data_IF_881635711511
#
_entry.id   IF_881635711511
#
_cell.length_a   1.000
_cell.length_b   1.000
_cell.length_c   1.000
_cell.angle_alpha   90.00
_cell.angle_beta   90.00
_cell.angle_gamma   90.00
#
_symmetry.space_group_name_H-M   'P 1'
#
loop_
_entity.id
_entity.type
_entity.pdbx_description
1 polymer ?
#
# COMPACT_ATOMS: atom_id res chain seq x y z
N UNK A 1 -4.97 18.36 -13.75
CA UNK A 1 -5.87 17.20 -12.54
C UNK A 1 -5.70 17.19 -11.54
N UNK A 2 -6.94 17.16 -10.82
CA UNK A 2 -7.18 17.02 -9.27
C UNK A 2 -7.11 15.51 -9.17
N UNK A 3 -6.25 14.98 -7.65
CA UNK A 3 -6.41 13.56 -7.65
C UNK A 3 -7.37 13.19 -7.31
N UNK A 4 -8.56 13.89 -7.54
CA UNK A 4 -10.07 13.07 -7.55
C UNK A 4 -10.54 12.68 -8.61
N UNK A 5 -9.53 12.93 -10.07
CA UNK A 5 -10.12 12.35 -11.45
C UNK A 5 -9.01 11.27 -12.00
N UNK A 6 -7.75 10.80 -10.95
CA UNK A 6 -7.59 9.62 -11.53
C UNK A 6 -7.68 8.11 -10.67
N UNK A 7 -8.32 8.35 -9.81
CA UNK A 7 -8.56 7.08 -8.89
C UNK A 7 -10.18 6.73 -8.84
N UNK A 8 -10.42 5.76 -9.57
CA UNK A 8 -11.70 4.91 -8.82
C UNK A 8 -12.15 4.88 -7.96
N UNK A 9 -13.11 4.64 -7.17
CA UNK A 9 -13.22 4.38 -5.90
C UNK A 9 -13.26 2.91 -5.71
N UNK A 10 -12.61 2.59 -4.73
CA UNK A 10 -12.32 1.38 -4.76
C UNK A 10 -12.80 0.53 -4.92
N UNK A 11 -13.09 -0.75 -5.61
CA UNK A 11 -13.67 -1.57 -6.32
C UNK A 11 -13.82 -2.70 -5.55
N UNK A 12 -14.29 -2.87 -4.10
CA UNK A 12 -15.19 -2.92 -3.09
C UNK A 12 -16.10 -4.48 -4.19
N UNK A 13 -15.20 -5.18 -3.41
CA UNK A 13 -15.87 -6.86 -3.86
C UNK A 13 -16.03 -7.82 -2.71
N UNK A 14 -15.73 -7.08 -1.48
CA UNK A 14 -15.85 -7.99 -0.13
C UNK A 14 -16.91 -8.45 -0.06
N UNK A 15 -17.03 -10.22 0.46
CA UNK A 15 -18.34 -10.61 1.39
C UNK A 15 -18.52 -9.43 2.43
N UNK A 16 -19.96 -9.99 3.14
CA UNK A 16 -20.18 -9.35 4.35
C UNK A 16 -19.21 -9.64 5.34
N UNK A 17 -18.31 -10.66 5.26
CA UNK A 17 -17.55 -10.53 6.41
C UNK A 17 -16.37 -10.35 6.23
N UNK A 18 -15.92 -10.02 4.89
CA UNK A 18 -14.40 -9.20 4.91
C UNK A 18 -14.41 -7.85 4.65
N UNK A 19 -15.91 -7.10 4.47
CA UNK A 19 -15.64 -5.69 4.43
C UNK A 19 -14.40 -4.91 5.21
N UNK A 20 -13.38 -4.46 5.35
CA UNK A 20 -12.70 -3.45 6.19
C UNK A 20 -13.50 -2.40 6.52
N UNK A 21 -13.19 -1.97 7.95
CA UNK A 21 -13.31 -0.84 8.64
C UNK A 21 -13.28 0.48 8.27
N UNK A 22 -14.19 1.52 8.48
CA UNK A 22 -13.89 3.12 7.81
C UNK A 22 -12.77 3.41 8.17
N UNK A 23 -11.95 2.81 9.24
CA UNK A 23 -11.03 3.40 9.81
C UNK A 23 -9.82 2.74 8.64
N UNK A 24 -9.75 1.69 8.45
CA UNK A 24 -9.04 1.23 7.43
C UNK A 24 -8.65 1.90 6.48
N UNK A 25 -10.52 2.34 5.85
CA UNK A 25 -10.73 2.85 4.65
C UNK A 25 -10.02 4.46 4.29
N UNK A 26 -9.93 5.18 5.93
CA UNK A 26 -9.52 6.41 6.41
C UNK A 26 -7.90 6.22 6.15
N UNK A 27 -7.25 5.28 6.60
CA UNK A 27 -5.82 4.95 6.88
C UNK A 27 -4.94 4.83 5.42
N UNK A 28 -5.95 4.00 4.73
CA UNK A 28 -5.73 4.11 2.90
C UNK A 28 -5.64 5.45 2.56
N UNK A 29 -6.27 5.95 2.42
CA UNK A 29 -6.59 7.66 2.12
C UNK A 29 -5.43 8.36 2.63
N UNK A 30 -4.73 8.46 4.00
CA UNK A 30 -3.59 9.27 4.50
C UNK A 30 -2.79 8.23 3.72
N UNK A 31 -1.96 7.70 3.41
CA UNK A 31 -1.14 6.25 3.23
C UNK A 31 -1.01 7.00 1.60
N UNK A 32 -2.23 7.04 1.02
CA UNK A 32 -2.35 7.61 -0.60
C UNK A 32 -1.53 9.20 -0.72
N UNK A 33 -2.30 9.73 0.17
CA UNK A 33 -2.04 11.66 0.03
C UNK A 33 -0.40 11.67 0.21
N UNK A 34 0.37 10.85 1.44
CA UNK A 34 1.91 10.78 1.91
C UNK A 34 2.04 10.46 0.08
N UNK A 35 2.25 9.06 -0.17
CA UNK A 35 2.51 8.71 -1.53
C UNK A 35 2.83 9.66 -2.34
N UNK A 36 1.52 10.41 -2.85
CA UNK A 36 1.93 11.39 -3.66
C UNK A 36 2.60 12.39 -3.14
N UNK A 37 2.53 13.10 -2.29
CA UNK A 37 3.44 14.15 -1.53
C UNK A 37 5.00 13.62 -1.75
N UNK A 38 5.24 12.16 -1.58
CA UNK A 38 6.53 12.34 -1.49
C UNK A 38 6.94 11.58 -3.06
N UNK A 39 6.28 11.77 -4.10
CA UNK A 39 6.29 11.27 -5.48
C UNK A 39 6.55 9.94 -6.20
N UNK A 40 5.65 9.03 -4.86
CA UNK A 40 5.76 7.58 -5.16
C UNK A 40 4.55 7.66 -5.29
N UNK A 41 3.67 7.78 -6.80
CA UNK A 41 2.06 7.54 -6.94
C UNK A 41 1.97 5.93 -7.16
N UNK A 42 1.22 5.24 -6.54
CA UNK A 42 0.88 4.36 -6.99
C UNK A 42 0.29 4.21 -8.65
N UNK A 43 0.38 2.61 -8.59
CA UNK A 43 -0.01 2.09 -9.85
C UNK A 43 -1.95 1.84 -9.77
N UNK A 44 -2.12 1.26 -8.86
CA UNK A 44 -3.51 1.04 -8.40
C UNK A 44 -3.55 1.68 -6.71
N UNK A 45 -5.00 1.33 -6.49
CA UNK A 45 -5.49 0.95 -5.09
C UNK A 45 -6.31 -0.02 -4.90
N UNK A 46 -6.56 -1.08 -4.48
CA UNK A 46 -7.84 -1.43 -4.30
C UNK A 46 -7.15 -2.97 -3.95
N UNK A 47 -8.56 -3.91 -4.37
CA UNK A 47 -8.34 -5.35 -4.39
C UNK A 47 -7.60 -6.08 -3.55
N UNK A 48 -8.08 -7.00 -2.96
CA UNK A 48 -7.33 -7.74 -1.47
C UNK A 48 -9.08 -8.46 -0.88
N UNK A 49 -8.16 -9.38 0.28
CA UNK A 49 -9.40 -8.89 1.15
C UNK A 49 -9.51 -8.00 2.42
N UNK A 50 -8.84 -6.71 2.02
CA UNK A 50 -8.51 -5.55 2.98
C UNK A 50 -8.22 -4.73 1.69
N UNK A 51 -8.16 -3.46 2.28
CA UNK A 51 -7.51 -2.37 1.62
C UNK A 51 -6.35 -2.30 1.12
N UNK A 52 -5.89 -2.48 -0.14
CA UNK A 52 -4.41 -2.40 -0.82
C UNK A 52 -4.20 -1.33 -1.71
N UNK A 53 -2.91 -0.68 -1.56
CA UNK A 53 -2.14 -0.43 -2.56
C UNK A 53 -0.96 -0.87 -3.19
N UNK A 54 -1.09 -0.65 -4.53
CA UNK A 54 -0.12 -1.41 -5.17
C UNK A 54 1.19 -0.12 -5.50
N UNK A 55 2.55 -0.51 -6.02
CA UNK A 55 2.87 0.43 -6.53
C UNK A 55 4.68 -0.19 -7.08
N UNK A 56 4.71 0.28 -8.14
CA UNK A 56 6.32 -0.24 -8.40
C UNK A 56 6.84 0.87 -8.05
N UNK A 57 8.10 -0.13 -7.34
CA UNK A 57 9.16 0.31 -6.52
C UNK A 57 10.57 -0.34 -6.74
N UNK A 58 11.01 0.71 -7.31
CA UNK A 58 12.50 0.54 -8.35
C UNK A 58 12.23 -0.84 -9.68
N UNK A 59 12.54 -2.00 -9.23
CA UNK A 59 12.30 -3.04 -9.94
C UNK A 59 11.12 -4.38 -9.43
N UNK A 60 10.62 -3.89 -8.50
CA UNK A 60 9.95 -4.70 -8.03
C UNK A 60 8.31 -4.20 -7.57
N UNK A 61 7.27 -5.07 -7.27
CA UNK A 61 6.05 -4.51 -7.65
C UNK A 61 6.07 -4.59 -6.04
N UNK A 62 5.26 -3.91 -4.76
CA UNK A 62 4.98 -3.67 -3.97
C UNK A 62 3.39 -3.60 -3.71
N UNK A 63 2.46 -4.52 -2.70
CA UNK A 63 1.28 -3.98 -2.08
C UNK A 63 1.23 -3.78 -0.99
N UNK A 64 0.59 -2.91 -0.28
CA UNK A 64 0.36 -2.08 0.82
C UNK A 64 -0.82 -2.88 1.35
N UNK A 65 -0.97 -3.60 2.05
CA UNK A 65 -2.09 -4.09 2.43
C UNK A 65 -2.63 -3.02 3.91
N UNK A 66 -3.62 -2.81 4.27
CA UNK A 66 -4.34 -1.23 5.38
C UNK A 66 -5.46 -1.89 6.42
N UNK A 67 -4.60 -2.26 7.47
CA UNK A 67 -5.93 -2.45 8.17
C UNK A 67 -5.93 -1.34 9.38
N UNK A 68 -6.58 -2.06 10.14
CA UNK A 68 -7.17 -0.82 11.25
C UNK A 68 -5.75 0.48 11.85
N UNK A 69 -5.16 -0.55 12.53
CA UNK A 69 -3.51 -0.33 13.68
C UNK A 69 -2.38 -0.61 12.50
N UNK A 70 -2.39 -1.34 11.64
CA UNK A 70 -1.36 -1.61 10.88
C UNK A 70 -1.66 -1.50 9.33
N UNK A 71 -0.04 -0.59 8.61
CA UNK A 71 0.15 -1.20 7.40
C UNK A 71 1.16 -2.52 6.82
N UNK A 72 0.91 -3.11 6.33
CA UNK A 72 1.43 -4.27 5.88
C UNK A 72 2.23 -4.17 4.17
N UNK A 73 3.50 -3.95 4.15
CA UNK A 73 4.19 -3.53 3.11
C UNK A 73 4.68 -5.04 2.44
N UNK A 74 4.10 -5.72 1.99
CA UNK A 74 4.69 -7.04 1.15
C UNK A 74 5.20 -6.73 -0.43
N UNK A 75 6.33 -7.26 -0.47
CA UNK A 75 6.99 -7.36 -1.75
C UNK A 75 6.42 -8.66 -2.59
N UNK A 76 6.02 -8.59 -3.52
CA UNK A 76 5.65 -9.70 -4.71
C UNK A 76 6.58 -9.92 -5.45
N UNK A 77 7.53 -11.30 -5.74
CA UNK A 77 7.95 -12.27 -6.62
C UNK A 77 6.92 -12.58 -7.70
N UNK A 78 7.37 -11.77 -8.84
CA UNK A 78 6.22 -12.21 -10.38
C UNK A 78 6.98 -13.75 -10.69
N UNK A 79 8.39 -13.85 -10.59
CA UNK A 79 8.76 -15.23 -10.87
C UNK A 79 8.12 -16.05 -9.67
N UNK A 80 8.22 -15.89 -8.83
CA UNK A 80 7.57 -17.09 -7.72
C UNK A 80 6.22 -17.02 -7.61
N UNK A 81 5.20 -16.01 -7.51
CA UNK A 81 3.94 -15.66 -7.46
C UNK A 81 4.04 -15.77 -6.03
N UNK A 82 4.53 -15.13 -5.25
CA UNK A 82 4.28 -15.42 -4.13
C UNK A 82 4.86 -13.78 -3.22
N UNK A 83 4.87 -13.74 -2.15
CA UNK A 83 4.82 -12.93 -1.13
C UNK A 83 6.20 -13.37 -0.75
N UNK A 84 7.51 -12.33 -0.92
CA UNK A 84 8.71 -12.98 -0.36
C UNK A 84 8.89 -12.19 1.01
N UNK A 85 8.36 -11.31 1.83
CA UNK A 85 8.59 -10.08 2.63
C UNK A 85 7.67 -9.40 2.95
N UNK A 86 7.18 -9.61 4.29
CA UNK A 86 6.19 -8.45 4.95
C UNK A 86 6.78 -7.68 5.82
N UNK A 87 6.85 -6.57 5.96
CA UNK A 87 7.29 -5.35 6.76
C UNK A 87 6.05 -5.07 7.59
N UNK A 88 5.88 -4.56 8.57
CA UNK A 88 4.64 -3.64 8.98
C UNK A 88 5.11 -2.44 9.78
N UNK A 89 3.93 -1.56 9.52
CA UNK A 89 4.61 -0.31 10.06
C UNK A 89 3.11 0.12 10.89
N UNK A 90 2.90 0.70 11.87
CA UNK A 90 1.61 1.21 12.56
C UNK A 90 1.16 2.54 11.68
N UNK A 91 -0.32 1.98 11.87
CA UNK A 91 -1.51 2.51 11.39
C UNK A 91 -1.33 4.41 11.76
N UNK A 92 -0.27 4.88 11.47
CA UNK A 92 0.00 6.41 12.73
C UNK A 92 0.36 7.71 11.44
N UNK A 93 0.64 8.48 11.94
CA UNK A 93 1.23 9.58 11.14
C UNK A 93 2.88 9.25 11.07
N UNK A 94 3.33 9.03 11.74
CA UNK A 94 4.88 8.59 12.08
C UNK A 94 4.93 7.19 11.45
N UNK A 95 4.00 6.07 11.28
CA UNK A 95 4.73 4.86 10.90
C UNK A 95 3.85 5.00 9.29
N UNK A 96 3.27 5.98 8.91
CA UNK A 96 3.25 6.78 7.82
C UNK A 96 4.83 6.88 6.76
N UNK A 97 5.83 7.78 7.81
CA UNK A 97 6.66 8.18 7.65
C UNK A 97 7.76 7.43 7.63
N UNK A 98 7.66 6.19 8.60
CA UNK A 98 8.75 5.50 8.49
C UNK A 98 8.39 4.21 7.23
N UNK A 99 7.52 4.11 6.36
CA UNK A 99 6.62 3.77 5.58
C UNK A 99 7.57 4.42 4.38
N UNK A 100 7.30 5.37 4.12
CA UNK A 100 7.99 6.55 3.05
C UNK A 100 9.19 6.58 2.97
N UNK A 101 9.99 6.36 4.56
CA UNK A 101 11.38 6.90 4.59
C UNK A 101 12.09 5.23 3.92
N UNK A 102 11.62 4.39 4.31
CA UNK A 102 12.15 2.94 4.00
C UNK A 102 11.62 2.66 2.65
N UNK A 103 10.85 3.33 1.67
CA UNK A 103 10.67 3.28 0.37
C UNK A 103 11.96 4.33 -0.19
N UNK A 104 12.14 4.95 0.29
CA UNK A 104 13.36 6.33 -0.25
C UNK A 104 14.62 5.55 -0.18
N UNK A 105 15.02 4.50 1.09
CA UNK A 105 16.53 4.31 1.48
C UNK A 105 16.80 3.21 0.93
N UNK A 106 15.80 2.31 0.47
CA UNK A 106 16.32 1.03 0.10
C UNK A 106 16.09 0.61 -1.13
N UNK A 107 17.28 0.78 -1.28
CA UNK A 107 17.55 -0.20 -2.97
C UNK A 107 18.15 -1.27 -2.79
N UNK A 108 17.98 -1.95 -1.08
CA UNK A 108 18.55 -3.40 -0.93
C UNK A 108 17.48 -4.50 -0.89
N UNK A 109 16.29 -3.85 -1.03
CA UNK A 109 15.44 -4.96 -1.49
C UNK A 109 15.08 -5.44 -2.86
N UNK A 110 16.39 -5.44 -3.25
CA UNK A 110 16.86 -6.48 -4.49
C UNK A 110 16.89 -8.19 -4.16
N UNK A 111 16.10 -8.92 -4.42
CA UNK A 111 16.37 -10.23 -4.84
C UNK A 111 17.92 -10.59 -4.89
N UNK A 112 18.53 -11.31 -4.42
CA UNK A 112 19.58 -11.33 -4.68
C UNK A 112 19.62 -12.61 -6.15
#
# INVERSE_FOLDING_TARGET
>A
MTLSAIWSPVRVAWSAENAPSDLAIGNAERLMVALAVSGHLPDWAGRGDWPTVCLNWTSAKIEIEVFDDVYELCQFSPEAHSTVMVVEYAATPSGIGDLVSAMRFNDQLQPG
#
